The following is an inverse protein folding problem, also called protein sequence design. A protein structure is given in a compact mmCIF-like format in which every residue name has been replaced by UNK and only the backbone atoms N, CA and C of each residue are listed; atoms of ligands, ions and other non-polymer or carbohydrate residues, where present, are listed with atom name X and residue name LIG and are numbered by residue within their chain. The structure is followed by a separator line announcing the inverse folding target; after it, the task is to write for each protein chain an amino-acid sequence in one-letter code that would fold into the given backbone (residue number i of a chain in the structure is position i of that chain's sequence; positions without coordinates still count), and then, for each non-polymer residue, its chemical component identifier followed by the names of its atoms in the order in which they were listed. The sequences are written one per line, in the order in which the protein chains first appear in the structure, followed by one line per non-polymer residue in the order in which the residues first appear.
data_IF_919231978637
#
_entry.id   IF_919231978637
#
_cell.length_a   1.000
_cell.length_b   1.000
_cell.length_c   1.000
_cell.angle_alpha   90.00
_cell.angle_beta   90.00
_cell.angle_gamma   90.00
#
_symmetry.space_group_name_H-M   'P 1'
#
loop_
_entity.id
_entity.type
_entity.pdbx_description
1 polymer ?
#
# COMPACT_ATOMS: atom_id res chain seq x y z
N UNK A 1 6.17 14.22 -2.86
CA UNK A 1 6.17 14.10 -4.24
C UNK A 1 6.25 13.05 -4.90
N UNK A 2 7.57 12.37 -4.73
CA UNK A 2 7.39 10.86 -5.58
C UNK A 2 6.29 10.42 -5.67
N UNK A 3 5.54 9.73 -4.37
CA UNK A 3 4.62 9.39 -3.95
C UNK A 3 3.04 9.43 -4.88
N UNK A 4 2.88 10.85 -4.61
CA UNK A 4 1.73 11.09 -5.38
C UNK A 4 1.96 11.50 -7.15
N UNK A 5 3.50 11.18 -7.91
CA UNK A 5 3.76 11.70 -9.14
C UNK A 5 3.40 10.08 -9.37
N UNK A 6 3.31 8.80 -8.91
CA UNK A 6 3.25 7.21 -8.83
C UNK A 6 1.56 7.07 -9.24
N UNK A 7 0.60 7.96 -8.08
CA UNK A 7 -0.99 7.88 -7.47
C UNK A 7 -1.34 8.38 -9.13
N UNK A 8 -0.45 9.71 -9.33
CA UNK A 8 -1.41 10.45 -10.45
C UNK A 8 -1.00 9.80 -11.68
N UNK A 9 0.57 9.17 -12.23
CA UNK A 9 0.35 8.38 -13.05
C UNK A 9 -0.04 6.70 -13.44
N UNK A 10 -0.41 6.20 -12.56
CA UNK A 10 -1.31 5.26 -12.41
C UNK A 10 -2.44 5.54 -12.74
N UNK A 11 -3.14 6.38 -11.79
CA UNK A 11 -4.67 7.02 -12.38
C UNK A 11 -4.76 6.74 -13.85
N UNK A 12 -3.93 8.36 -14.49
CA UNK A 12 -3.78 7.99 -15.67
C UNK A 12 -3.96 6.77 -16.86
N UNK A 13 -3.59 5.98 -15.96
CA UNK A 13 -3.07 4.84 -17.04
C UNK A 13 -4.06 4.03 -17.10
N UNK A 14 -5.47 4.24 -16.10
CA UNK A 14 -6.51 3.82 -16.07
C UNK A 14 -7.79 4.92 -16.28
N UNK A 15 -7.14 5.99 -17.36
CA UNK A 15 -8.42 6.76 -17.73
C UNK A 15 -9.22 7.92 -16.67
N UNK A 16 -8.41 8.02 -15.60
CA UNK A 16 -8.87 8.89 -14.22
C UNK A 16 -7.86 10.01 -14.47
N UNK A 17 -8.45 11.28 -15.20
CA UNK A 17 -8.39 12.61 -15.72
C UNK A 17 -8.86 13.68 -14.67
N UNK A 18 -8.84 13.38 -13.01
CA UNK A 18 -9.25 13.81 -12.15
C UNK A 18 -8.46 15.08 -11.61
N UNK A 19 -7.20 15.53 -12.38
CA UNK A 19 -5.90 15.97 -12.09
C UNK A 19 -5.22 15.84 -10.88
N UNK A 20 -3.86 16.46 -10.52
CA UNK A 20 -2.67 16.32 -10.00
C UNK A 20 -3.11 16.16 -8.43
N UNK A 21 -3.93 17.59 -7.67
CA UNK A 21 -4.61 17.11 -6.44
C UNK A 21 -5.61 15.81 -6.10
N UNK A 22 -5.88 15.34 -7.27
CA UNK A 22 -6.46 14.34 -6.90
C UNK A 22 -6.00 12.54 -6.29
N UNK A 23 -4.91 12.87 -6.76
CA UNK A 23 -3.94 12.23 -6.86
C UNK A 23 -3.30 12.05 -5.21
N UNK A 24 -2.54 13.56 -4.76
CA UNK A 24 -2.42 13.33 -3.55
C UNK A 24 -3.31 13.27 -2.37
N UNK A 25 -4.41 13.76 -2.56
CA UNK A 25 -5.62 13.68 -1.64
C UNK A 25 -5.93 12.11 -2.00
N UNK A 26 -5.93 11.38 -2.80
CA UNK A 26 -6.51 9.60 -2.47
C UNK A 26 -5.21 8.70 -2.00
N UNK A 27 -4.32 9.50 -2.13
CA UNK A 27 -2.60 9.19 -1.45
C UNK A 27 -2.98 9.27 0.22
N UNK A 28 -3.30 10.82 0.58
CA UNK A 28 -3.37 11.02 1.52
C UNK A 28 -4.48 9.81 2.14
N UNK A 29 -6.01 9.78 2.64
CA UNK A 29 -7.26 8.88 2.15
C UNK A 29 -6.39 7.50 2.76
N UNK A 30 -5.72 7.16 1.82
CA UNK A 30 -5.15 5.89 1.86
C UNK A 30 -4.04 5.53 2.59
N UNK A 31 -3.53 6.92 2.90
CA UNK A 31 -2.38 6.30 3.82
C UNK A 31 -2.86 6.40 5.58
N UNK A 32 -4.07 7.06 5.36
CA UNK A 32 -5.06 7.36 6.87
C UNK A 32 -5.67 5.37 7.40
N UNK A 33 -6.13 5.07 5.74
CA UNK A 33 -6.83 3.59 5.68
C UNK A 33 -5.58 2.62 5.84
N UNK A 34 -4.77 2.53 5.55
CA UNK A 34 -3.89 1.49 6.05
C UNK A 34 -3.16 1.56 7.33
N UNK A 35 -3.17 2.69 8.36
CA UNK A 35 -2.78 2.74 8.94
C UNK A 35 -3.93 1.98 10.23
N UNK A 36 -4.77 1.91 9.48
CA UNK A 36 -5.81 0.97 10.45
C UNK A 36 -5.69 -0.78 10.39
N UNK A 37 -5.56 -1.41 11.38
CA UNK A 37 -5.42 -2.84 11.32
C UNK A 37 -5.85 -3.43 10.42
N UNK A 38 -5.14 -4.65 9.90
CA UNK A 38 -5.93 -4.47 8.06
C UNK A 38 -4.49 -6.09 8.09
N UNK A 39 -5.36 -7.25 7.29
CA UNK A 39 -4.05 -7.92 7.01
C UNK A 39 -2.90 -7.01 5.81
N UNK A 40 -2.01 -8.70 6.20
CA UNK A 40 -0.49 -8.62 5.65
C UNK A 40 -0.70 -7.28 3.98
N UNK A 41 0.18 -6.78 4.01
CA UNK A 41 0.42 -6.01 2.90
C UNK A 41 -1.17 -4.71 2.17
N UNK A 42 -1.90 -4.65 3.62
CA UNK A 42 -2.89 -3.46 3.77
C UNK A 42 -4.17 -4.54 2.53
N UNK A 43 -3.89 -5.46 2.45
CA UNK A 43 -5.57 -6.07 1.17
C UNK A 43 -6.40 -5.29 1.80
N UNK A 44 -7.31 -5.09 1.14
CA UNK A 44 -8.53 -4.41 1.41
C UNK A 44 -8.62 -2.59 2.23
N UNK A 45 -8.16 -2.28 3.06
CA UNK A 45 -7.91 -1.23 3.22
C UNK A 45 -7.30 -0.16 2.09
N UNK A 46 -6.22 -0.24 1.54
CA UNK A 46 -6.09 0.19 0.30
C UNK A 46 -6.98 0.26 -0.46
N UNK A 47 -7.90 -0.56 -0.97
CA UNK A 47 -8.63 -0.40 -1.89
C UNK A 47 -9.78 0.32 -1.71
N UNK A 48 -10.11 -0.17 -0.46
CA UNK A 48 -11.46 0.81 0.21
C UNK A 48 -11.41 2.04 0.01
N UNK A 49 -10.27 2.73 0.90
CA UNK A 49 -9.95 4.24 0.75
C UNK A 49 -9.39 4.55 -0.25
N UNK A 50 -8.89 4.34 -1.44
CA UNK A 50 -8.71 4.78 -2.90
C UNK A 50 -9.92 4.90 -3.21
N UNK A 51 -10.96 3.78 -3.54
CA UNK A 51 -12.25 3.98 -3.77
C UNK A 51 -13.04 4.73 -3.40
N UNK A 52 -13.03 4.92 -1.59
CA UNK A 52 -13.77 5.95 -1.35
C UNK A 52 -13.23 7.27 -1.50
N UNK A 53 -12.07 7.67 -2.09
CA UNK A 53 -11.56 9.16 -2.10
C UNK A 53 -12.06 8.97 -3.71
N UNK A 54 -11.66 8.69 -4.88
CA UNK A 54 -12.19 8.85 -6.21
C UNK A 54 -13.41 8.66 -6.36
N UNK A 55 -13.89 7.69 -5.86
CA UNK A 55 -15.93 7.70 -6.09
C UNK A 55 -16.71 8.63 -5.49
N UNK A 56 -16.53 9.01 -4.22
CA UNK A 56 -17.03 10.02 -3.43
C UNK A 56 -16.86 11.24 -3.48
N UNK A 57 -15.80 11.56 -3.80
CA UNK A 57 -15.45 12.78 -3.58
C UNK A 57 -14.70 13.92 -5.34
N UNK A 58 -14.34 12.67 -6.17
CA UNK A 58 -14.53 12.96 -7.68
C UNK A 58 -15.30 12.37 -8.51
N UNK A 59 -16.09 11.67 -8.46
CA UNK A 59 -16.85 10.76 -9.11
C UNK A 59 -16.79 10.44 -9.67
N UNK A 60 -15.23 9.49 -9.85
CA UNK A 60 -15.30 8.58 -10.39
C UNK A 60 -16.14 7.22 -10.59
N UNK A 61 -16.01 6.34 -11.74
CA UNK A 61 -16.78 5.08 -11.90
C UNK A 61 -16.20 4.22 -10.92
N UNK A 62 -17.35 3.15 -10.29
CA UNK A 62 -16.24 2.60 -8.93
C UNK A 62 -15.80 1.23 -10.05
N UNK A 63 -16.00 0.74 -10.93
CA UNK A 63 -15.06 -0.29 -11.17
C UNK A 63 -13.75 0.31 -12.34
N UNK A 64 -13.84 1.33 -12.66
CA UNK A 64 -12.46 2.23 -13.00
C UNK A 64 -11.52 2.71 -11.78
N UNK A 65 -12.05 2.80 -10.56
CA UNK A 65 -11.51 3.27 -9.37
C UNK A 65 -10.80 2.37 -8.93
N UNK A 66 -11.65 1.32 -8.62
CA UNK A 66 -11.24 -0.12 -8.11
C UNK A 66 -10.33 -0.81 -9.33
N UNK A 67 -10.00 -0.87 -10.33
CA UNK A 67 -9.19 -1.34 -11.56
C UNK A 67 -7.92 -0.68 -11.33
N UNK A 68 -7.71 0.86 -10.95
CA UNK A 68 -6.13 1.19 -10.94
C UNK A 68 -6.00 0.78 -9.29
N UNK A 69 -7.14 0.71 -8.49
CA UNK A 69 -6.52 0.30 -6.92
C UNK A 69 -5.44 -0.74 -6.48
N UNK A 70 -6.37 -1.61 -7.42
CA UNK A 70 -5.82 -3.45 -7.51
C UNK A 70 -5.17 -3.00 -8.21
N UNK A 71 -4.86 -2.64 -9.75
CA UNK A 71 -3.28 -2.44 -10.74
C UNK A 71 -2.02 -1.75 -9.73
N UNK A 72 -2.15 -0.82 -9.15
CA UNK A 72 -1.42 0.23 -8.31
C UNK A 72 -1.06 -0.56 -7.48
N UNK A 73 -1.62 -0.89 -6.31
CA UNK A 73 -1.58 -1.78 -5.02
C UNK A 73 -0.68 -3.27 -5.30
N UNK A 74 -1.11 -4.16 -6.45
CA UNK A 74 -0.37 -5.22 -6.69
C UNK A 74 0.87 -4.97 -7.62
N UNK A 75 1.23 -4.07 -8.42
CA UNK A 75 2.17 -3.84 -9.11
C UNK A 75 3.31 -3.16 -8.28
N UNK A 76 3.25 -2.53 -7.23
CA UNK A 76 4.19 -2.98 -5.87
C UNK A 76 4.49 -3.38 -5.17
N UNK A 77 3.42 -4.41 -4.82
CA UNK A 77 3.41 -5.53 -3.67
C UNK A 77 3.89 -6.17 -4.00
N UNK A 78 3.36 -6.75 -5.26
CA UNK A 78 3.93 -8.71 -5.96
C UNK A 78 5.68 -8.45 -5.82
N UNK A 79 6.16 -7.44 -6.85
CA UNK A 79 7.29 -7.58 -6.93
C UNK A 79 8.35 -7.24 -5.76
N UNK A 80 8.18 -6.14 -4.98
CA UNK A 80 8.38 -6.61 -3.83
C UNK A 80 8.47 -7.20 -2.81
N UNK A 81 7.08 -8.11 -2.58
CA UNK A 81 7.02 -8.93 -1.43
C UNK A 81 7.93 -10.51 -2.45
N UNK A 82 7.86 -10.47 -3.96
CA UNK A 82 8.64 -11.76 -4.11
C UNK A 82 10.31 -11.17 -4.01
N UNK A 83 10.21 -10.56 -3.83
CA UNK A 83 12.17 -9.90 -3.89
C UNK A 83 12.44 -10.23 -1.82
N UNK A 84 11.57 -9.54 -1.20
CA UNK A 84 12.16 -10.09 -0.02
C UNK A 84 11.68 -11.61 0.25
N UNK A 85 11.09 -12.54 -0.16
CA UNK A 85 10.46 -13.81 -0.21
C UNK A 85 11.83 -14.56 -0.68
N UNK A 86 12.18 -14.12 -1.94
CA UNK A 86 13.79 -14.12 -2.35
C UNK A 86 14.88 -14.77 -1.50
N UNK A 87 15.16 -13.40 -0.98
CA UNK A 87 16.45 -13.63 -0.08
C UNK A 87 15.97 -13.82 1.29
N UNK A 88 14.38 -14.42 2.04
CA UNK A 88 14.77 -14.68 2.92
C UNK A 88 14.67 -15.97 2.71
N UNK A 89 14.56 -16.41 1.48
CA UNK A 89 15.04 -18.47 1.42
C UNK A 89 16.23 -18.28 1.20
N UNK A 90 17.06 -17.47 0.55
CA UNK A 90 18.34 -17.53 -0.18
C UNK A 90 19.43 -17.48 1.08
N UNK A 91 19.18 -16.41 2.10
CA UNK A 91 19.89 -16.72 2.61
C UNK A 91 19.35 -17.44 4.64
N UNK A 92 18.63 -18.06 4.66
CA UNK A 92 18.01 -19.50 5.07
C UNK A 92 17.63 -19.22 6.53
N UNK A 93 17.25 -17.66 6.07
CA UNK A 93 16.42 -17.00 7.63
C UNK A 93 14.96 -17.72 8.02
N UNK A 94 14.91 -18.35 8.91
CA UNK A 94 14.03 -19.22 9.48
C UNK A 94 12.76 -18.10 10.07
N UNK A 95 11.50 -18.26 9.78
CA UNK A 95 10.40 -16.75 10.31
C UNK A 95 10.68 -16.50 11.78
N UNK A 96 10.87 -18.05 13.03
CA UNK A 96 11.36 -17.88 13.85
C UNK A 96 12.82 -16.98 14.25
N UNK A 97 13.69 -16.54 13.18
CA UNK A 97 14.91 -15.70 13.44
C UNK A 97 14.08 -14.27 13.58
N UNK A 98 13.25 -13.92 12.64
CA UNK A 98 12.58 -13.06 12.37
C UNK A 98 11.68 -12.33 13.77
N UNK A 99 10.96 -13.18 14.66
CA UNK A 99 10.10 -13.42 15.98
C UNK A 99 10.78 -12.90 16.79
N UNK A 100 12.29 -13.75 17.18
CA UNK A 100 13.08 -13.43 18.11
C UNK A 100 13.67 -11.91 18.15
N UNK A 101 14.15 -11.91 17.07
CA UNK A 101 14.55 -10.53 17.09
C UNK A 101 13.89 -9.49 17.08
N UNK A 102 12.25 -9.66 16.91
CA UNK A 102 11.76 -8.51 17.69
C UNK A 102 11.47 -8.22 18.70
N UNK A 103 10.97 -9.76 18.96
CA UNK A 103 11.03 -9.43 21.02
C UNK A 103 12.34 -8.77 21.83
N UNK A 104 13.74 -9.45 21.37
CA UNK A 104 14.81 -8.51 22.05
C UNK A 104 15.05 -7.33 21.96
N UNK A 105 14.67 -6.58 20.95
CA UNK A 105 14.17 -5.18 20.72
C UNK A 105 13.40 -4.66 21.51
N UNK A 106 12.00 -5.61 21.47
CA UNK A 106 10.88 -4.99 22.24
C UNK A 106 11.52 -4.71 23.74
N UNK A 107 12.10 -5.96 24.74
CA UNK A 107 12.54 -5.94 25.32
C UNK A 107 13.73 -5.15 26.05
N UNK A 108 15.07 -4.51 25.08
CA UNK A 108 15.66 -3.65 25.23
C UNK A 108 15.38 -2.21 25.08
N UNK A 109 14.33 -1.88 24.88
CA UNK A 109 13.01 -0.55 24.61
C UNK A 109 12.78 -0.37 25.79
N UNK A 110 11.97 -1.83 26.61
CA UNK A 110 11.13 -1.09 27.52
C UNK A 110 12.26 -1.42 29.12
N UNK A 111 13.47 -1.84 28.79
CA UNK A 111 14.40 -1.69 30.07
C UNK A 111 15.14 0.05 30.00
N UNK A 112 15.62 0.74 28.99
CA UNK A 112 15.64 1.87 28.59
C UNK A 112 14.90 3.32 29.27
#
# INVERSE_FOLDING_TARGET
MWHGLSFWLGMLAFDIDTGWFSAMFTEAVVGFGVALPSAPGFFGTFHASANFALTTVYGVPETQSLAFAFAYHFGGWIPITAIGLWYTWKLGFSLGDIGSAQEQVQEARVDA
#
